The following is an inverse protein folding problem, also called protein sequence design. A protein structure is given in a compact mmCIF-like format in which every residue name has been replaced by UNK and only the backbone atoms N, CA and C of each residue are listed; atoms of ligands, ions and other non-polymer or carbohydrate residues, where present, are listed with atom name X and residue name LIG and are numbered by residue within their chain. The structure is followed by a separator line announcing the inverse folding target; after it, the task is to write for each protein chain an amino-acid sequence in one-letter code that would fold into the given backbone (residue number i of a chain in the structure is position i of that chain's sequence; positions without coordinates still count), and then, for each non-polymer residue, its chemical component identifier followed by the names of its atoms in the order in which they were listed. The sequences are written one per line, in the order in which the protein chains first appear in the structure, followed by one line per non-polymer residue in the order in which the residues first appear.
data_IF_642361920458
#
_entry.id   IF_642361920458
#
_cell.length_a   1.000
_cell.length_b   1.000
_cell.length_c   1.000
_cell.angle_alpha   90.00
_cell.angle_beta   90.00
_cell.angle_gamma   90.00
#
_symmetry.space_group_name_H-M   'P 1'
#
loop_
_entity.id
_entity.type
_entity.pdbx_description
1 polymer ?
#
# COMPACT_ATOMS: atom_id res chain seq x y z
N UNK A 1 -1.01 -33.56 -7.42
CA UNK A 1 -1.28 -33.25 -8.42
C UNK A 1 -2.87 -32.76 -8.78
N UNK A 2 -3.78 -33.63 -9.05
CA UNK A 2 -5.47 -33.04 -8.88
C UNK A 2 -5.86 -32.23 -7.75
N UNK A 3 -5.75 -32.30 -6.48
CA UNK A 3 -5.91 -31.04 -5.84
C UNK A 3 -5.87 -30.09 -5.92
N UNK A 4 -4.64 -29.67 -6.60
CA UNK A 4 -4.31 -28.29 -6.89
C UNK A 4 -4.95 -28.22 -7.63
N UNK A 5 -5.37 -28.32 -9.04
CA UNK A 5 -6.49 -28.45 -10.35
C UNK A 5 -7.46 -28.26 -9.56
N UNK A 6 -8.21 -28.78 -8.79
CA UNK A 6 -9.38 -28.56 -8.13
C UNK A 6 -9.68 -27.31 -7.06
N UNK A 7 -9.12 -27.38 -6.28
CA UNK A 7 -8.81 -26.03 -6.33
C UNK A 7 -8.91 -24.51 -6.73
N UNK A 8 -7.90 -24.90 -7.91
CA UNK A 8 -7.91 -23.73 -9.16
C UNK A 8 -9.57 -23.40 -9.93
N UNK A 9 -10.12 -24.83 -9.96
CA UNK A 9 -10.87 -25.11 -10.95
C UNK A 9 -13.10 -24.03 -9.31
N UNK A 10 -12.60 -24.68 -8.36
CA UNK A 10 -13.17 -23.82 -7.39
C UNK A 10 -13.20 -22.25 -7.04
N UNK A 11 -12.08 -21.80 -7.01
CA UNK A 11 -11.45 -20.42 -6.98
C UNK A 11 -12.45 -19.63 -8.23
N UNK A 12 -12.06 -20.08 -9.52
CA UNK A 12 -12.79 -19.69 -10.81
C UNK A 12 -14.23 -19.74 -10.89
N UNK A 13 -14.56 -20.93 -10.65
CA UNK A 13 -16.38 -21.00 -10.19
C UNK A 13 -16.21 -20.01 -9.15
N UNK A 14 -16.37 -20.06 -7.79
CA UNK A 14 -16.24 -18.96 -6.87
C UNK A 14 -16.43 -17.34 -7.26
N UNK A 15 -15.05 -16.97 -7.95
CA UNK A 15 -15.31 -15.43 -9.03
C UNK A 15 -15.82 -15.77 -9.49
N UNK A 16 -16.68 -16.55 -10.60
CA UNK A 16 -17.66 -16.63 -11.39
C UNK A 16 -18.91 -16.68 -10.70
N UNK A 17 -19.09 -16.68 -9.74
CA UNK A 17 -20.15 -16.69 -8.54
C UNK A 17 -20.31 -15.23 -8.10
N UNK A 18 -19.29 -14.61 -7.75
CA UNK A 18 -19.11 -13.39 -7.28
C UNK A 18 -19.44 -12.31 -8.15
N UNK A 19 -18.88 -12.60 -9.91
CA UNK A 19 -19.44 -11.42 -10.32
C UNK A 19 -21.17 -12.16 -11.18
N UNK A 20 -21.53 -12.44 -10.74
CA UNK A 20 -22.79 -12.98 -11.44
C UNK A 20 -24.10 -11.82 -10.65
N UNK A 21 -24.53 -11.55 -11.26
CA UNK A 21 -25.94 -10.46 -11.13
C UNK A 21 -26.24 -9.88 -9.80
N UNK A 22 -25.76 -9.14 -9.31
CA UNK A 22 -26.36 -8.47 -8.07
C UNK A 22 -28.14 -8.18 -8.33
N UNK A 23 -28.50 -8.83 -7.63
CA UNK A 23 -30.00 -8.74 -7.20
C UNK A 23 -30.95 -7.03 -7.49
N UNK A 24 -30.16 -6.07 -6.49
CA UNK A 24 -30.35 -4.99 -6.27
C UNK A 24 -30.07 -3.49 -6.19
N UNK A 25 -29.45 -3.32 -7.28
CA UNK A 25 -28.62 -2.13 -7.56
C UNK A 25 -28.61 -1.31 -6.28
N UNK A 26 -30.06 -0.93 -5.54
CA UNK A 26 -29.51 0.45 -4.63
C UNK A 26 -28.99 0.06 -3.55
N UNK A 27 -29.50 -1.11 -3.18
CA UNK A 27 -28.57 -1.89 -1.58
C UNK A 27 -27.21 -1.77 -1.77
N UNK A 28 -26.85 -2.50 -3.27
CA UNK A 28 -25.09 -2.51 -3.38
C UNK A 28 -24.57 -0.95 -3.84
N UNK A 29 -25.43 -0.22 -3.94
CA UNK A 29 -24.34 1.00 -3.89
C UNK A 29 -24.35 1.76 -2.43
N UNK A 30 -25.33 1.34 -1.80
CA UNK A 30 -25.21 2.16 0.14
C UNK A 30 -24.05 1.46 0.44
N UNK A 31 -24.09 -0.09 0.45
CA UNK A 31 -23.12 -0.82 0.67
C UNK A 31 -21.85 -0.85 0.37
N UNK A 32 -21.24 -0.38 -0.70
CA UNK A 32 -20.28 -0.28 -1.60
C UNK A 32 -19.79 0.88 -0.97
N UNK A 33 -20.70 2.31 -0.71
CA UNK A 33 -20.01 3.73 -0.26
C UNK A 33 -19.86 3.61 1.61
N UNK A 34 -20.55 2.51 2.20
CA UNK A 34 -20.04 2.42 3.45
C UNK A 34 -18.55 1.27 3.62
N UNK A 35 -18.39 0.66 2.51
CA UNK A 35 -17.16 -0.27 2.45
C UNK A 35 -15.91 0.96 2.51
N UNK A 36 -16.37 1.97 1.16
CA UNK A 36 -15.44 2.86 1.17
C UNK A 36 -14.85 3.88 2.25
N UNK A 37 -16.07 3.74 3.29
CA UNK A 37 -15.91 4.74 4.28
C UNK A 37 -15.00 3.84 5.27
N UNK A 38 -15.55 2.71 5.42
CA UNK A 38 -14.55 1.92 6.51
C UNK A 38 -13.57 1.37 5.76
N UNK A 39 -13.18 1.07 4.77
CA UNK A 39 -11.75 0.55 4.36
C UNK A 39 -11.03 1.42 4.23
N UNK A 40 -11.54 2.55 3.62
CA UNK A 40 -10.37 3.56 3.02
C UNK A 40 -10.04 4.66 4.16
N UNK A 41 -10.91 5.32 4.63
CA UNK A 41 -10.34 6.27 5.86
C UNK A 41 -9.68 5.94 6.60
N UNK A 42 -10.10 4.18 7.34
CA UNK A 42 -9.30 3.49 8.59
C UNK A 42 -7.39 3.48 7.71
N UNK A 43 -7.36 3.42 6.07
CA UNK A 43 -6.23 3.09 5.57
C UNK A 43 -5.39 4.31 5.50
N UNK A 44 -6.52 5.40 5.34
CA UNK A 44 -5.25 6.63 5.25
C UNK A 44 -4.34 6.73 6.45
N UNK A 45 -4.56 6.69 7.13
CA UNK A 45 -2.96 7.10 7.96
C UNK A 45 -1.89 5.95 8.44
N UNK A 46 -2.46 4.58 8.04
CA UNK A 46 -1.37 3.90 8.10
C UNK A 46 -0.99 4.25 6.66
N UNK A 47 -1.39 4.33 5.67
CA UNK A 47 -0.74 4.76 4.23
C UNK A 47 0.38 5.44 4.98
N UNK A 48 -0.52 6.82 5.20
CA UNK A 48 0.32 8.18 5.47
C UNK A 48 1.89 7.64 6.27
N UNK A 49 1.97 6.98 7.43
CA UNK A 49 2.73 7.12 8.00
C UNK A 49 3.68 6.65 7.34
N UNK A 50 3.59 5.66 6.63
CA UNK A 50 4.27 4.10 5.97
C UNK A 50 4.95 5.61 4.48
N UNK A 51 3.91 6.17 4.46
CA UNK A 51 4.23 7.22 2.92
C UNK A 51 5.27 8.20 3.68
N UNK A 52 5.22 8.64 4.93
CA UNK A 52 6.45 9.68 4.69
C UNK A 52 7.89 8.77 5.55
N UNK A 53 8.08 7.08 6.00
CA UNK A 53 8.67 6.97 6.74
C UNK A 53 9.63 6.24 4.69
N UNK A 54 8.90 6.05 4.04
CA UNK A 54 9.62 5.13 3.02
C UNK A 54 10.16 6.52 1.53
N UNK A 55 9.02 7.72 1.60
CA UNK A 55 10.06 8.76 1.48
C UNK A 55 11.30 9.41 1.84
N UNK A 56 11.24 8.79 3.44
CA UNK A 56 12.51 9.57 3.94
C UNK A 56 13.82 8.47 3.95
N UNK A 57 12.94 7.39 3.67
CA UNK A 57 14.47 6.45 3.22
C UNK A 57 14.88 6.57 1.62
N UNK A 58 14.14 6.42 1.12
CA UNK A 58 14.57 6.95 -0.77
C UNK A 58 15.08 7.69 -0.61
N UNK A 59 14.95 9.20 0.22
CA UNK A 59 15.89 10.25 -0.44
C UNK A 59 17.23 9.82 0.71
N UNK A 60 17.28 9.33 1.80
CA UNK A 60 19.03 9.19 2.44
C UNK A 60 19.94 7.87 1.68
N UNK A 61 18.85 7.08 0.66
CA UNK A 61 18.94 5.88 0.12
C UNK A 61 19.45 6.91 -1.56
N UNK A 62 19.49 7.62 -1.84
CA UNK A 62 19.37 8.35 -3.21
C UNK A 62 20.85 8.96 -2.45
N UNK A 63 20.63 10.12 -1.47
CA UNK A 63 21.86 10.56 -1.16
C UNK A 63 23.03 10.21 -0.80
N UNK A 64 22.96 8.85 -0.69
CA UNK A 64 24.40 8.18 -0.46
C UNK A 64 25.16 7.53 -1.50
N UNK A 65 23.85 7.12 -2.85
CA UNK A 65 24.32 6.62 -4.00
C UNK A 65 24.60 7.50 -4.86
N UNK A 66 24.10 8.69 -4.82
CA UNK A 66 24.33 9.64 -5.86
C UNK A 66 25.68 10.32 -5.36
N UNK A 67 26.27 10.28 -4.10
CA UNK A 67 27.52 11.10 -3.37
C UNK A 67 28.44 11.28 -3.99
N UNK A 68 28.82 11.31 -5.57
CA UNK A 68 29.45 11.70 -6.10
C UNK A 68 29.79 13.35 -6.67
N UNK A 69 31.33 13.58 -6.77
CA UNK A 69 31.58 14.98 -6.94
C UNK A 69 31.33 15.88 -8.25
N UNK A 70 30.82 14.63 -9.34
CA UNK A 70 30.52 15.32 -10.70
C UNK A 70 28.61 15.59 -10.43
N UNK A 71 27.98 14.95 -9.30
CA UNK A 71 26.69 14.76 -9.98
C UNK A 71 26.39 16.21 -9.26
N UNK A 72 25.22 17.04 -9.55
CA UNK A 72 24.91 18.13 -9.01
C UNK A 72 23.75 17.62 -8.28
N UNK A 73 23.64 18.53 -7.03
CA UNK A 73 22.24 18.42 -5.77
C UNK A 73 21.23 17.90 -6.74
N UNK A 74 20.50 18.85 -7.22
CA UNK A 74 19.56 18.64 -8.53
C UNK A 74 19.03 17.08 -8.41
N UNK A 75 20.04 16.48 -8.87
CA UNK A 75 19.70 15.14 -9.47
C UNK A 75 18.95 14.29 -8.57
N UNK A 76 19.59 14.32 -7.04
CA UNK A 76 19.09 13.81 -5.86
C UNK A 76 17.88 13.71 -5.87
N UNK A 77 17.06 15.02 -6.13
CA UNK A 77 15.94 15.38 -5.65
C UNK A 77 15.12 14.98 -6.97
N UNK A 78 15.47 15.03 -8.16
CA UNK A 78 14.83 14.64 -9.71
C UNK A 78 14.79 12.70 -9.63
N UNK A 79 15.18 12.08 -9.12
CA UNK A 79 15.72 10.57 -8.86
C UNK A 79 14.43 10.29 -7.74
N UNK A 80 15.00 10.91 -6.73
CA UNK A 80 13.88 10.35 -5.62
C UNK A 80 12.27 10.64 -5.75
N UNK A 81 12.01 11.76 -6.46
CA UNK A 81 10.91 12.24 -7.20
C UNK A 81 10.48 10.98 -8.21
N UNK A 82 11.05 10.64 -9.21
CA UNK A 82 10.77 9.79 -10.07
C UNK A 82 10.88 8.60 -9.42
N UNK A 83 11.38 7.88 -8.53
CA UNK A 83 11.69 6.60 -7.91
C UNK A 83 10.16 6.12 -7.09
N UNK A 84 9.79 7.56 -5.88
CA UNK A 84 8.50 7.86 -5.58
C UNK A 84 7.18 7.40 -6.43
N UNK A 85 7.35 8.33 -7.15
CA UNK A 85 6.08 7.98 -8.58
C UNK A 85 5.97 6.85 -9.31
N UNK A 86 6.99 6.51 -9.89
CA UNK A 86 7.14 5.46 -10.57
C UNK A 86 6.90 3.82 -9.83
N UNK A 87 7.71 3.73 -8.61
CA UNK A 87 7.84 2.41 -8.32
C UNK A 87 7.24 2.17 -7.05
N UNK A 88 7.98 2.94 -5.87
CA UNK A 88 7.26 2.99 -4.79
C UNK A 88 6.05 3.04 -3.88
N UNK A 89 5.38 4.26 -5.04
CA UNK A 89 4.14 4.30 -3.94
C UNK A 89 2.82 3.72 -4.66
N UNK A 90 3.00 3.07 -5.93
CA UNK A 90 1.90 2.66 -6.23
C UNK A 90 2.35 1.09 -5.46
N UNK A 91 3.34 0.57 -5.84
CA UNK A 91 3.78 -0.79 -5.10
C UNK A 91 3.49 -1.28 -3.89
N UNK A 92 3.89 -0.14 -2.80
CA UNK A 92 3.91 0.25 -0.97
C UNK A 92 1.95 0.50 -1.04
N UNK A 93 1.53 1.00 -1.41
CA UNK A 93 -0.23 1.49 -1.55
C UNK A 93 -0.62 0.12 -1.72
N UNK A 94 -0.01 -1.06 -2.76
CA UNK A 94 -0.86 -2.43 -3.32
C UNK A 94 -0.95 -3.32 -1.98
N UNK A 95 0.56 -3.35 -1.61
CA UNK A 95 1.00 -4.45 -0.97
C UNK A 95 0.19 -3.79 1.02
N UNK A 96 -0.10 -2.81 1.23
CA UNK A 96 -0.93 -2.34 2.27
C UNK A 96 -1.90 -3.02 1.90
N UNK A 97 -2.89 -2.25 1.14
CA UNK A 97 -4.26 -2.60 0.88
C UNK A 97 -4.47 -3.74 0.65
N UNK A 98 -4.03 -4.99 -0.02
CA UNK A 98 -3.64 -6.32 -0.22
C UNK A 98 -3.72 -7.05 0.69
N UNK A 99 -2.92 -6.61 2.23
CA UNK A 99 -2.90 -6.81 3.68
C UNK A 99 -4.32 -6.80 4.15
N UNK A 100 -4.73 -5.63 4.44
CA UNK A 100 -5.61 -4.43 5.14
C UNK A 100 -6.97 -5.30 4.72
N UNK A 101 -7.20 -5.24 3.41
CA UNK A 101 -8.45 -5.81 2.74
C UNK A 101 -8.57 -7.22 2.56
N UNK A 102 -7.83 -8.12 2.54
CA UNK A 102 -7.49 -9.12 2.53
C UNK A 102 -7.79 -9.78 3.92
N UNK A 103 -7.14 -9.54 4.79
CA UNK A 103 -7.83 -9.37 6.35
C UNK A 103 -8.92 -9.36 6.96
N UNK A 104 -9.07 -7.82 6.42
CA UNK A 104 -10.93 -7.85 6.86
C UNK A 104 -12.15 -8.96 5.88
N UNK A 105 -11.34 -8.89 4.88
CA UNK A 105 -12.91 -9.87 4.42
C UNK A 105 -12.33 -11.26 4.81
N UNK A 106 -11.19 -11.90 5.26
CA UNK A 106 -11.20 -13.36 5.72
C UNK A 106 -11.56 -13.12 7.07
N UNK A 107 -11.88 -11.86 8.04
CA UNK A 107 -12.20 -12.08 9.32
C UNK A 107 -14.05 -12.06 9.40
N UNK A 108 -14.25 -11.03 8.99
CA UNK A 108 -15.47 -10.42 8.19
C UNK A 108 -16.60 -12.24 7.81
N UNK A 109 -15.60 -12.57 7.08
CA UNK A 109 -16.29 -14.16 6.02
C UNK A 109 -16.60 -15.06 7.27
N UNK A 110 -15.12 -15.20 8.50
CA UNK A 110 -14.92 -16.12 9.51
C UNK A 110 -15.98 -16.02 9.96
N UNK A 111 -16.08 -14.46 10.66
CA UNK A 111 -17.40 -14.72 11.64
C UNK A 111 -18.38 -14.64 11.24
N UNK A 112 -18.87 -14.42 9.92
CA UNK A 112 -20.47 -14.72 9.25
C UNK A 112 -20.55 -16.32 9.45
N UNK A 113 -19.31 -17.01 8.66
CA UNK A 113 -19.55 -18.59 8.98
C UNK A 113 -19.54 -18.83 10.60
N UNK A 114 -19.02 -18.34 11.34
CA UNK A 114 -19.42 -18.87 12.78
C UNK A 114 -21.00 -18.80 13.52
N UNK A 115 -21.08 -17.50 12.74
CA UNK A 115 -22.53 -16.99 13.50
C UNK A 115 -23.46 -17.50 12.43
N UNK A 116 -23.16 -18.74 11.55
CA UNK A 116 -24.22 -19.44 10.78
C UNK A 116 -25.19 -18.16 9.62
N UNK A 117 -24.78 -16.64 9.51
CA UNK A 117 -25.33 -15.88 8.78
C UNK A 117 -25.49 -15.90 7.16
N UNK A 118 -24.24 -17.17 7.25
CA UNK A 118 -24.01 -16.98 5.81
C UNK A 118 -25.02 -18.44 4.93
N UNK A 119 -25.54 -19.14 5.65
CA UNK A 119 -26.24 -20.32 5.44
C UNK A 119 -27.76 -19.61 5.89
N UNK A 120 -27.74 -18.84 6.72
CA UNK A 120 -29.28 -18.18 6.20
C UNK A 120 -29.04 -17.01 5.47
N UNK A 121 -28.47 -16.81 4.75
CA UNK A 121 -28.29 -16.20 3.30
C UNK A 121 -28.79 -16.80 1.92
N UNK A 122 -28.26 -18.33 2.40
CA UNK A 122 -28.40 -18.48 1.36
C UNK A 122 -30.00 -19.85 1.22
N UNK A 123 -30.10 -20.14 2.66
CA UNK A 123 -31.58 -20.28 2.88
C UNK A 123 -32.56 -19.14 2.07
N UNK A 124 -32.34 -17.82 2.04
CA UNK A 124 -33.58 -16.72 1.45
C UNK A 124 -33.14 -16.60 0.02
N UNK A 125 -32.02 -17.76 -0.46
CA UNK A 125 -31.74 -17.54 -2.05
C UNK A 125 -30.70 -16.27 -2.29
N UNK A 126 -30.24 -15.74 -1.86
CA UNK A 126 -29.40 -14.73 -1.95
C UNK A 126 -28.33 -15.21 -2.04
N UNK A 127 -27.13 -14.73 -3.13
CA UNK A 127 -26.16 -15.34 -3.59
C UNK A 127 -24.53 -14.71 -2.41
N UNK A 128 -24.54 -15.37 -1.01
CA UNK A 128 -23.93 -15.12 -0.24
C UNK A 128 -22.04 -14.55 -1.01
N UNK A 129 -21.82 -15.23 -1.72
CA UNK A 129 -20.05 -14.46 -1.96
C UNK A 129 -20.68 -13.09 -3.11
N UNK A 130 -21.43 -12.98 -3.92
CA UNK A 130 -21.83 -11.93 -4.34
C UNK A 130 -22.00 -10.96 -3.77
N UNK A 131 -23.07 -10.69 -2.69
CA UNK A 131 -23.33 -10.16 -1.49
C UNK A 131 -22.51 -9.21 -0.91
N UNK A 132 -21.02 -10.49 -0.36
CA UNK A 132 -20.11 -9.75 0.39
C UNK A 132 -19.28 -9.45 0.04
N UNK A 133 -18.47 -9.99 -1.18
CA UNK A 133 -17.31 -10.23 -1.68
C UNK A 133 -17.19 -8.49 -2.91
N UNK A 134 -18.05 -8.37 -3.50
CA UNK A 134 -18.28 -7.89 -4.44
C UNK A 134 -18.06 -6.65 -4.36
N UNK A 135 -18.82 -5.86 -3.14
CA UNK A 135 -19.17 -4.54 -2.75
C UNK A 135 -17.12 -3.88 -2.24
N UNK A 136 -16.51 -5.02 -1.70
CA UNK A 136 -15.17 -4.91 -0.93
C UNK A 136 -14.50 -4.33 -2.48
N UNK A 137 -14.58 -5.59 -3.21
CA UNK A 137 -13.89 -5.45 -4.31
C UNK A 137 -13.57 -4.43 -5.05
N UNK A 138 -14.76 -3.70 -5.52
CA UNK A 138 -15.47 -1.95 -6.50
C UNK A 138 -15.06 -1.29 -5.45
N UNK A 139 -15.34 -1.20 -3.97
CA UNK A 139 -14.52 -0.24 -2.99
C UNK A 139 -13.40 -0.13 -2.95
N UNK A 140 -12.55 -1.31 -2.95
CA UNK A 140 -10.88 -1.26 -3.08
C UNK A 140 -10.73 -0.46 -4.15
N UNK A 141 -11.25 -1.25 -5.12
CA UNK A 141 -10.25 -0.42 -7.30
C UNK A 141 -10.86 0.39 -7.15
N UNK A 142 -11.74 1.46 -6.55
CA UNK A 142 -12.32 2.42 -6.71
C UNK A 142 -10.77 3.46 -5.79
N UNK A 143 -11.07 3.24 -4.61
CA UNK A 143 -10.25 3.51 -3.44
C UNK A 143 -9.27 3.73 -3.85
N UNK A 144 -8.17 3.13 -4.35
CA UNK A 144 -6.79 2.62 -4.62
C UNK A 144 -6.13 3.99 -5.39
N UNK A 145 -6.44 4.41 -6.21
CA UNK A 145 -6.25 5.35 -7.03
C UNK A 145 -5.94 6.30 -6.68
N UNK A 146 -6.95 7.01 -5.13
CA UNK A 146 -6.86 8.02 -4.52
C UNK A 146 -5.81 7.83 -3.34
N UNK A 147 -5.89 6.68 -2.87
CA UNK A 147 -4.71 6.70 -2.03
C UNK A 147 -3.41 6.62 -2.43
N UNK A 148 -3.14 6.27 -3.64
CA UNK A 148 -1.93 6.28 -4.01
C UNK A 148 -1.37 7.55 -5.00
N UNK A 149 -2.04 8.37 -5.12
CA UNK A 149 -1.89 9.88 -5.25
C UNK A 149 -1.55 10.76 -3.62
N UNK A 150 -2.14 10.15 -3.03
CA UNK A 150 -2.10 10.68 -1.54
C UNK A 150 -0.81 10.20 -1.06
N UNK A 151 -0.73 9.18 -0.88
CA UNK A 151 0.96 8.26 -0.62
C UNK A 151 1.69 9.31 -1.39
N UNK A 152 1.62 9.57 -2.54
CA UNK A 152 2.75 10.33 -3.46
C UNK A 152 2.95 11.12 -3.10
N UNK A 153 1.63 12.40 -2.59
CA UNK A 153 1.99 13.67 -2.15
C UNK A 153 2.62 13.92 -0.72
N UNK A 154 1.96 12.97 0.08
CA UNK A 154 2.87 12.58 1.28
C UNK A 154 4.33 11.92 1.43
N UNK A 155 4.80 11.08 0.78
CA UNK A 155 6.27 10.48 0.46
C UNK A 155 7.30 11.98 0.17
N UNK A 156 6.67 12.58 -1.47
CA UNK A 156 7.95 13.70 -1.45
C UNK A 156 7.63 14.78 -0.27
N UNK A 157 6.68 15.26 0.89
CA UNK A 157 6.89 16.03 1.43
C UNK A 157 8.07 15.19 2.45
N UNK A 158 7.48 14.00 3.30
CA UNK A 158 8.39 12.95 3.95
C UNK A 158 10.10 13.09 3.45
N UNK A 159 10.26 13.22 2.25
CA UNK A 159 11.16 13.38 1.76
C UNK A 159 12.14 14.47 1.54
N UNK A 160 11.39 15.36 1.91
CA UNK A 160 11.61 16.67 1.77
C UNK A 160 11.85 17.35 3.22
N UNK A 161 11.36 17.08 4.42
CA UNK A 161 11.49 17.58 5.32
C UNK A 161 12.91 16.65 5.97
N UNK A 162 12.82 15.63 5.74
CA UNK A 162 14.44 15.01 6.30
C UNK A 162 15.08 15.34 5.21
N UNK A 163 15.17 15.61 4.42
CA UNK A 163 16.39 16.64 3.34
C UNK A 163 16.67 18.24 3.64
N UNK A 164 15.79 18.40 4.64
CA UNK A 164 16.02 19.88 5.56
C UNK A 164 16.70 19.65 6.67
N UNK A 165 16.19 18.49 7.24
CA UNK A 165 16.91 18.18 8.97
C UNK A 165 18.20 17.83 8.86
N UNK A 166 18.69 16.94 7.61
CA UNK A 166 19.86 16.06 7.58
C UNK A 166 20.81 16.94 6.87
N UNK A 167 21.53 18.05 7.23
CA UNK A 167 22.57 18.55 6.56
C UNK A 167 23.36 17.42 5.66
N UNK A 168 23.57 17.45 4.23
CA UNK A 168 24.60 16.70 3.81
C UNK A 168 25.92 17.01 4.26
N UNK A 169 26.44 16.48 5.47
CA UNK A 169 27.67 16.84 5.54
C UNK A 169 28.67 16.05 5.07
N UNK A 170 30.03 16.14 4.09
CA UNK A 170 30.30 15.42 3.15
C UNK A 170 30.66 14.56 3.95
N UNK A 171 30.54 13.31 3.93
CA UNK A 171 31.49 11.99 4.31
C UNK A 171 33.05 12.11 4.30
N UNK A 172 33.61 13.31 4.64
CA UNK A 172 35.24 13.30 4.09
C UNK A 172 36.00 13.53 5.65
N UNK A 173 34.76 13.95 6.57
CA UNK A 173 34.98 13.72 7.92
C UNK A 173 35.05 13.35 8.48
N UNK A 174 34.44 12.07 8.19
CA UNK A 174 34.66 10.92 9.13
C UNK A 174 35.82 9.51 8.50
N UNK A 175 35.93 9.84 7.17
CA UNK A 175 37.43 8.96 6.68
C UNK A 175 38.90 9.42 6.65
N UNK A 176 38.69 11.07 7.12
CA UNK A 176 39.81 11.68 7.72
C UNK A 176 40.25 11.25 9.21
N UNK A 177 39.16 10.67 10.24
CA UNK A 177 39.50 10.64 11.35
C UNK A 177 39.79 9.47 11.37
N UNK A 178 39.99 8.08 10.69
CA UNK A 178 40.04 6.73 10.53
C UNK A 178 41.63 6.72 9.75
N UNK A 179 42.21 7.70 9.24
CA UNK A 179 43.21 8.01 8.42
C UNK A 179 43.87 8.83 9.73
N UNK A 180 44.27 8.40 10.62
CA UNK A 180 45.26 9.23 11.45
C UNK A 180 45.80 9.73 11.20
N UNK A 181 45.80 11.77 11.18
CA UNK A 181 46.55 12.45 10.71
C UNK A 181 48.07 12.36 12.19
N UNK A 182 49.08 12.54 11.16
CA UNK A 182 50.45 12.35 11.66
C UNK A 182 50.75 13.38 12.10
N UNK A 183 49.84 14.60 12.26
CA UNK A 183 50.39 16.11 12.56
C UNK A 183 50.14 15.94 14.20
N UNK A 184 49.28 15.40 14.73
CA UNK A 184 48.75 15.67 16.34
C UNK A 184 49.79 14.98 17.42
N UNK A 185 51.08 14.99 16.81
CA UNK A 185 52.32 14.62 17.76
C UNK A 185 53.19 15.81 17.94
N UNK A 186 52.89 16.36 18.17
CA UNK A 186 54.33 17.46 18.53
C UNK A 186 54.04 18.90 19.48
#
# INVERSE_FOLDING_TARGET
MLKIFELIGRYFILMGKVFSRPEKRAIYRRRIIYEMESLGLNSIGLTAIISVFIGAVITLQMSINLESPFIPKYIIGYATRETMILEFSSTVVALILAGKVGSSIASEIGTMRITEQIDALEIMGVNSASYLILPKIVATVLFFPFLAILSILIGIAGGYLISESVPCTPRRSRAARWCGDPSSGA
#
